data_IF_288843879239
#
_entry.id   IF_288843879239
#
_cell.length_a   1.000
_cell.length_b   1.000
_cell.length_c   1.000
_cell.angle_alpha   90.00
_cell.angle_beta   90.00
_cell.angle_gamma   90.00
#
_symmetry.space_group_name_H-M   'P 1'
#
loop_
_entity.id
_entity.type
_entity.pdbx_description
1 polymer ?
#
# COMPACT_ATOMS: atom_id res chain seq x y z
N UNK A 1 0.61 -12.29 12.93
CA UNK A 1 1.91 -11.80 12.24
C UNK A 1 2.69 -12.47 12.29
N UNK A 2 3.71 -13.00 12.23
CA UNK A 2 4.61 -14.10 12.31
C UNK A 2 6.08 -12.87 12.74
N UNK A 3 6.22 -11.94 11.95
CA UNK A 3 7.46 -11.44 12.03
C UNK A 3 7.00 -9.53 12.48
N UNK A 4 5.41 -9.65 13.57
CA UNK A 4 5.14 -8.23 13.81
C UNK A 4 6.49 -7.32 15.05
N UNK A 5 6.54 -5.93 14.38
CA UNK A 5 7.44 -5.36 14.92
C UNK A 5 8.91 -5.64 15.31
N UNK A 6 9.41 -6.64 13.86
CA UNK A 6 11.04 -6.71 13.54
C UNK A 6 11.10 -6.48 12.14
N UNK A 7 12.27 -5.71 11.53
CA UNK A 7 12.45 -5.61 10.23
C UNK A 7 12.38 -6.82 8.57
N UNK A 8 12.34 -7.89 9.45
CA UNK A 8 11.45 -9.08 8.69
C UNK A 8 10.45 -9.30 8.08
N UNK A 9 9.41 -8.43 8.68
CA UNK A 9 8.22 -8.13 8.11
C UNK A 9 8.47 -7.23 7.10
N UNK A 10 9.30 -6.81 6.44
CA UNK A 10 9.36 -5.90 5.72
C UNK A 10 10.70 -6.73 4.65
N UNK A 11 10.95 -7.86 4.83
CA UNK A 11 12.46 -8.14 3.74
C UNK A 11 11.40 -9.49 2.84
N UNK A 12 10.54 -9.12 2.58
CA UNK A 12 9.50 -9.79 0.90
C UNK A 12 9.45 -8.59 0.35
N UNK A 13 9.12 -6.98 1.02
CA UNK A 13 8.72 -6.35 0.12
C UNK A 13 9.18 -6.22 -1.60
N UNK A 14 10.48 -6.79 -1.68
CA UNK A 14 11.15 -6.09 -2.89
C UNK A 14 10.82 -7.36 -3.64
N UNK A 15 10.52 -8.54 -3.61
CA UNK A 15 10.71 -10.29 -4.24
C UNK A 15 8.73 -10.19 -4.70
N UNK A 16 8.13 -9.47 -3.71
CA UNK A 16 6.48 -9.23 -3.53
C UNK A 16 6.17 -8.30 -4.96
N UNK A 17 7.23 -7.23 -4.66
CA UNK A 17 6.65 -6.27 -5.48
C UNK A 17 7.26 -6.28 -7.08
N UNK A 18 8.20 -7.15 -7.16
CA UNK A 18 8.78 -7.38 -8.94
C UNK A 18 8.12 -8.80 -9.17
N UNK A 19 7.11 -9.88 -8.15
CA UNK A 19 6.34 -10.49 -8.83
C UNK A 19 4.83 -9.78 -9.63
N UNK A 20 4.55 -8.71 -8.67
CA UNK A 20 3.27 -8.57 -8.97
C UNK A 20 3.43 -7.53 -10.06
N UNK A 21 4.34 -6.73 -10.63
CA UNK A 21 4.91 -6.13 -11.60
C UNK A 21 4.61 -6.74 -12.84
N UNK A 22 5.07 -8.09 -12.86
CA UNK A 22 5.48 -9.36 -13.76
C UNK A 22 4.02 -9.82 -14.23
N UNK A 23 3.27 -9.83 -12.65
CA UNK A 23 2.08 -10.62 -13.15
C UNK A 23 0.82 -9.46 -13.86
N UNK A 24 1.01 -7.97 -13.26
CA UNK A 24 0.16 -7.18 -13.92
C UNK A 24 0.50 -6.98 -15.54
N UNK A 25 2.33 -7.21 -15.52
CA UNK A 25 2.27 -6.95 -17.21
C UNK A 25 1.83 -7.77 -18.23
N UNK A 26 1.44 -8.78 -17.78
CA UNK A 26 0.58 -10.29 -18.54
C UNK A 26 -0.71 -9.93 -18.11
N UNK A 27 -2.05 -9.43 -17.03
CA UNK A 27 -3.06 -9.15 -17.11
C UNK A 27 -3.21 -10.45 -16.04
N UNK A 28 -2.34 -10.85 -15.26
CA UNK A 28 -2.39 -11.95 -14.47
C UNK A 28 -3.78 -11.55 -13.43
N UNK A 29 -3.79 -10.60 -13.28
CA UNK A 29 -4.60 -10.08 -11.76
C UNK A 29 -6.56 -10.02 -12.16
N UNK A 30 -6.10 -10.01 -13.43
CA UNK A 30 -7.62 -10.16 -14.17
C UNK A 30 -8.52 -11.57 -14.12
N UNK A 31 -7.34 -12.72 -13.99
CA UNK A 31 -7.76 -13.90 -13.46
C UNK A 31 -8.47 -13.79 -12.41
N UNK A 32 -8.18 -13.18 -11.15
CA UNK A 32 -8.41 -13.26 -10.36
C UNK A 32 -10.09 -12.71 -10.21
N UNK A 33 -10.70 -12.77 -8.88
CA UNK A 33 -12.37 -12.37 -8.76
C UNK A 33 -11.59 -10.86 -8.05
N UNK A 34 -12.40 -9.69 -8.49
CA UNK A 34 -12.57 -8.82 -7.76
C UNK A 34 -11.69 -8.43 -6.27
N UNK A 35 -12.14 -9.57 -5.16
CA UNK A 35 -11.57 -8.89 -3.62
C UNK A 35 -10.59 -10.07 -3.41
N UNK A 36 -10.22 -10.89 -4.58
CA UNK A 36 -8.91 -11.24 -4.72
C UNK A 36 -7.73 -10.48 -5.53
N UNK A 37 -7.99 -9.34 -5.81
CA UNK A 37 -6.81 -8.48 -6.32
C UNK A 37 -6.88 -7.50 -5.39
N UNK A 38 -7.24 -7.06 -4.15
CA UNK A 38 -6.76 -6.48 -3.33
C UNK A 38 -5.81 -6.56 -2.65
N UNK A 39 -5.54 -8.11 -2.62
CA UNK A 39 -4.04 -8.45 -2.05
C UNK A 39 -3.31 -7.97 -3.01
N UNK A 40 -3.05 -8.29 -4.45
CA UNK A 40 -2.01 -8.26 -5.77
C UNK A 40 -2.05 -6.51 -4.98
N UNK A 41 -2.83 -5.63 -4.89
CA UNK A 41 -2.77 -4.51 -5.32
C UNK A 41 -2.26 -3.77 -4.01
N UNK A 42 -2.34 -4.33 -2.64
CA UNK A 42 -1.64 -4.08 -0.91
C UNK A 42 -0.37 -3.93 -1.49
N UNK A 43 0.54 -5.08 -2.41
CA UNK A 43 1.73 -5.04 -2.81
C UNK A 43 2.08 -3.49 -3.08
N UNK A 44 1.54 -3.17 -4.10
CA UNK A 44 1.48 -1.63 -4.44
C UNK A 44 1.90 -0.51 -4.09
N UNK A 45 0.59 -0.70 -3.14
CA UNK A 45 0.43 0.19 -1.84
C UNK A 45 1.74 0.11 -0.68
N UNK A 46 1.85 -1.10 -0.16
CA UNK A 46 3.52 -1.19 0.69
C UNK A 46 4.52 -0.76 -0.35
N UNK A 47 4.39 -0.29 -1.13
CA UNK A 47 6.10 0.42 -1.99
C UNK A 47 6.16 1.61 -2.02
N UNK A 48 7.44 1.83 -1.37
CA UNK A 48 7.80 3.71 -0.96
C UNK A 48 8.19 3.98 -2.38
N UNK A 49 7.60 4.38 -3.10
CA UNK A 49 7.68 5.04 -4.62
C UNK A 49 6.75 5.75 -5.23
N UNK A 50 6.30 6.90 -5.27
CA UNK A 50 5.61 7.72 -5.55
C UNK A 50 4.44 7.02 -7.04
N UNK A 51 5.17 6.62 -7.74
CA UNK A 51 4.47 6.40 -9.25
C UNK A 51 3.62 5.46 -9.06
N UNK A 52 4.19 3.88 -8.34
CA UNK A 52 3.91 2.65 -8.27
C UNK A 52 2.55 3.04 -7.06
N UNK A 53 2.39 3.64 -6.33
CA UNK A 53 1.24 4.67 -5.64
C UNK A 53 0.13 5.23 -6.05
N UNK A 54 0.66 5.41 -7.19
CA UNK A 54 -0.51 6.35 -8.08
C UNK A 54 -1.12 4.81 -8.85
N UNK A 55 -0.48 3.89 -8.87
CA UNK A 55 -1.10 2.62 -9.53
C UNK A 55 -1.87 2.11 -8.91
N UNK A 56 -1.19 1.92 -7.59
CA UNK A 56 -2.38 1.23 -6.37
C UNK A 56 -3.62 2.40 -6.38
N UNK A 57 -3.79 3.44 -6.51
CA UNK A 57 -4.88 4.17 -6.42
C UNK A 57 -5.37 3.90 -7.89
N UNK A 58 -4.86 3.94 -9.11
CA UNK A 58 -5.69 3.84 -10.25
C UNK A 58 -6.48 2.14 -9.83
N UNK A 59 -5.62 1.26 -9.99
CA UNK A 59 -6.41 -0.05 -9.53
C UNK A 59 -7.31 -0.01 -8.23
N UNK A 60 -7.34 0.49 -7.36
CA UNK A 60 -7.91 0.12 -6.44
C UNK A 60 -9.79 1.09 -6.88
N UNK A 61 -9.51 2.66 -7.42
CA UNK A 61 -10.63 2.98 -8.19
C UNK A 61 -10.63 2.02 -9.55
N UNK A 62 -10.34 1.55 -10.25
CA UNK A 62 -10.94 0.52 -10.90
C UNK A 62 -11.73 -0.65 -10.48
N UNK A 63 -11.55 -1.09 -9.04
CA UNK A 63 -12.41 -1.86 -8.28
C UNK A 63 -13.56 -1.37 -8.14
N UNK A 64 -13.49 0.07 -7.18
CA UNK A 64 -14.62 0.62 -6.64
C UNK A 64 -15.34 0.47 -7.54
N UNK A 65 -15.03 1.14 -8.92
CA UNK A 65 -15.87 1.15 -9.91
C UNK A 65 -16.73 0.22 -10.49
N UNK A 66 -16.10 -0.90 -10.69
CA UNK A 66 -17.04 -2.77 -10.85
C UNK A 66 -17.62 -3.21 -9.43
N UNK A 67 -17.60 -2.66 -8.33
CA UNK A 67 -18.13 -3.24 -7.00
C UNK A 67 -19.71 -3.56 -7.20
N UNK A 68 -19.99 -4.08 -6.57
CA UNK A 68 -21.65 -4.61 -6.68
C UNK A 68 -22.31 -3.71 -5.56
N UNK A 69 -23.41 -3.29 -5.51
CA UNK A 69 -24.33 -2.21 -4.49
C UNK A 69 -23.91 -2.31 -3.03
N UNK A 70 -23.85 -3.74 -3.27
CA UNK A 70 -23.74 -4.14 -1.63
C UNK A 70 -22.23 -4.33 -1.10
N UNK A 71 -21.35 -3.95 -1.70
CA UNK A 71 -20.09 -4.17 -1.69
C UNK A 71 -18.84 -3.25 -2.07
N UNK A 72 -20.08 -1.93 -2.33
CA UNK A 72 -19.73 -0.77 -2.77
C UNK A 72 -18.26 -0.08 -1.55
N UNK A 73 -19.01 0.67 -0.23
CA UNK A 73 -18.58 0.82 1.14
C UNK A 73 -16.99 -0.10 1.55
N UNK A 74 -17.08 -1.30 1.22
CA UNK A 74 -15.65 -2.12 1.20
C UNK A 74 -14.96 -1.68 0.23
N UNK A 75 -14.97 -1.63 -0.99
CA UNK A 75 -13.68 -1.16 -2.04
C UNK A 75 -14.03 0.38 -1.75
N UNK A 76 -14.52 1.17 -1.44
CA UNK A 76 -14.69 2.90 -1.32
C UNK A 76 -13.35 2.79 0.18
N UNK A 77 -13.57 2.15 1.57
CA UNK A 77 -12.81 1.90 2.50
C UNK A 77 -11.01 1.56 1.50
N UNK A 78 -11.28 -0.01 0.74
CA UNK A 78 -9.80 0.17 0.41
C UNK A 78 -9.00 1.46 -0.73
N UNK A 79 -10.30 2.57 -1.52
CA UNK A 79 -9.53 3.54 -2.05
C UNK A 79 -9.04 4.47 -0.96
N UNK A 80 -9.67 4.55 -0.20
CA UNK A 80 -9.58 5.19 0.92
C UNK A 80 -8.23 5.42 1.38
N UNK A 81 -7.93 4.26 2.29
CA UNK A 81 -6.33 3.30 2.47
C UNK A 81 -5.16 3.46 1.46
N UNK A 82 -4.85 3.67 -0.15
CA UNK A 82 -4.66 3.68 -1.23
C UNK A 82 -4.26 4.96 -1.14
N UNK A 83 -5.20 5.99 -1.22
CA UNK A 83 -5.05 7.34 -1.17
C UNK A 83 -3.93 7.62 -0.06
N UNK A 84 -4.13 7.34 1.27
CA UNK A 84 -3.64 7.81 2.00
C UNK A 84 -2.54 7.19 2.50
N UNK A 85 -1.82 6.22 1.40
CA UNK A 85 -0.67 5.64 1.76
C UNK A 85 -0.05 6.17 0.50
N UNK A 86 -0.83 6.55 -0.48
CA UNK A 86 -0.28 7.45 -1.67
C UNK A 86 0.28 9.00 -0.93
N UNK A 87 -0.43 9.73 -0.42
CA UNK A 87 -0.37 10.81 0.34
C UNK A 87 0.92 11.06 1.69
N UNK A 88 1.02 9.69 2.02
CA UNK A 88 2.17 9.70 2.60
C UNK A 88 3.45 9.58 2.42
N UNK A 89 3.61 8.73 1.21
CA UNK A 89 5.22 9.05 0.07
C UNK A 89 4.81 9.95 -0.41
N UNK A 90 3.96 10.55 -1.18
CA UNK A 90 4.21 12.25 -1.75
C UNK A 90 5.13 12.89 -0.97
N UNK A 91 4.43 12.26 0.11
CA UNK A 91 4.99 13.48 1.20
C UNK A 91 6.07 13.56 2.06
N UNK A 92 6.55 12.42 2.22
CA UNK A 92 7.82 11.79 2.79
C UNK A 92 8.79 11.06 1.71
N UNK A 93 8.57 10.52 1.05
CA UNK A 93 8.90 9.49 -0.45
C UNK A 93 9.57 8.31 0.49
N UNK A 94 8.80 7.71 1.85
CA UNK A 94 8.90 6.79 2.39
C UNK A 94 8.00 6.51 3.43
N UNK A 95 7.78 5.46 4.42
CA UNK A 95 7.39 5.40 5.39
C UNK A 95 7.32 5.57 6.87
N UNK A 96 7.59 6.95 7.48
CA UNK A 96 8.32 7.28 8.44
C UNK A 96 7.60 5.88 9.82
N UNK A 97 7.00 5.33 10.01
CA UNK A 97 6.43 4.37 10.91
C UNK A 97 7.54 3.27 10.77
N UNK A 98 8.34 3.28 9.39
CA UNK A 98 9.01 1.61 9.19
C UNK A 98 10.53 2.35 9.56
N UNK A 99 10.89 3.38 9.96
CA UNK A 99 11.97 4.05 10.23
C UNK A 99 12.77 3.19 11.39
N UNK A 100 12.33 3.21 12.62
CA UNK A 100 12.64 2.82 13.56
C UNK A 100 13.12 1.64 13.50
N UNK A 101 12.22 0.49 12.50
CA UNK A 101 12.46 -0.85 12.37
C UNK A 101 13.56 -1.42 11.24
N UNK A 102 13.82 0.02 10.45
CA UNK A 102 15.02 -0.29 9.15
C UNK A 102 16.02 0.89 9.75
N UNK A 103 15.88 1.08 10.67
CA UNK A 103 17.61 1.87 11.71
C UNK A 103 17.55 2.90 10.66
N UNK A 104 16.39 4.09 10.40
CA UNK A 104 16.64 5.34 9.76
C UNK A 104 16.27 6.48 10.16
N UNK A 105 16.76 7.37 10.48
CA UNK A 105 17.01 7.85 11.20
C UNK A 105 15.37 9.43 10.73
N UNK A 106 14.19 9.90 11.71
CA UNK A 106 13.42 10.53 11.33
C UNK A 106 13.53 11.89 11.33
N UNK A 107 13.15 12.85 10.36
CA UNK A 107 12.95 14.59 10.60
C UNK A 107 12.23 14.41 11.43
N UNK A 108 12.48 15.79 12.03
CA UNK A 108 11.15 16.43 12.71
C UNK A 108 9.72 16.85 12.15
N UNK A 109 9.27 16.75 10.95
CA UNK A 109 7.98 16.93 9.76
C UNK A 109 7.34 15.46 10.40
N UNK A 110 8.45 14.10 10.07
CA UNK A 110 7.96 12.82 10.47
C UNK A 110 7.74 12.26 11.52
N UNK A 111 8.54 12.94 12.94
CA UNK A 111 8.62 12.44 13.77
C UNK A 111 6.71 13.38 14.05
N UNK A 112 6.52 14.87 14.21
CA UNK A 112 5.27 15.14 14.23
C UNK A 112 4.44 14.70 13.72
N UNK A 113 4.44 14.08 12.65
CA UNK A 113 3.44 12.92 11.83
C UNK A 113 3.20 12.09 12.32
N UNK A 114 3.95 10.94 12.92
CA UNK A 114 4.08 9.93 14.35
C UNK A 114 3.52 10.06 15.12
N UNK A 115 3.69 11.01 15.81
CA UNK A 115 2.73 11.62 16.45
C UNK A 115 1.15 12.07 16.74
N UNK A 116 0.50 12.16 15.47
CA UNK A 116 -0.55 11.93 15.28
C UNK A 116 -1.36 10.53 15.10
N UNK A 117 -2.60 10.34 15.40
CA UNK A 117 -3.71 9.02 15.34
C UNK A 117 -3.65 8.68 13.97
N UNK A 118 -3.60 7.43 13.71
CA UNK A 118 -3.50 7.05 12.31
C UNK A 118 -2.35 7.14 11.41
N UNK A 119 -1.42 7.64 12.19
CA UNK A 119 0.29 7.67 10.93
C UNK A 119 0.71 6.24 10.87
N UNK A 120 0.15 5.20 11.71
CA UNK A 120 0.81 3.70 11.70
C UNK A 120 -0.27 3.37 11.15
N UNK A 121 -0.07 2.97 9.75
CA UNK A 121 -1.08 1.74 9.25
C UNK A 121 0.12 0.69 8.50
#
# INVERSE_FOLDING_TARGET
MIHRGTPQAFAGDARAQQLVRDGLAHGGDMLLAPIQRVFVYLVLEHSENLAVQELAVAHFTALRDIAAAGERKLYDDFLDYAERHREVISRFGRFPHRNAMLGRESSDAEAAFLARPGSGF
#
